data_IF_626922256619
#
_entry.id   IF_626922256619
#
_cell.length_a   1.000
_cell.length_b   1.000
_cell.length_c   1.000
_cell.angle_alpha   90.00
_cell.angle_beta   90.00
_cell.angle_gamma   90.00
#
_symmetry.space_group_name_H-M   'P 1'
#
loop_
_entity.id
_entity.type
_entity.pdbx_description
1 polymer ?
#
# COMPACT_ATOMS: atom_id res chain seq x y z
N UNK A 1 -2.78 -24.73 -7.67
CA UNK A 1 -2.21 -23.46 -9.09
C UNK A 1 -0.92 -22.96 -8.64
N UNK A 2 -0.16 -22.75 -9.29
CA UNK A 2 1.18 -22.23 -9.00
C UNK A 2 1.10 -20.16 -9.21
N UNK A 3 1.66 -19.95 -8.57
CA UNK A 3 1.75 -18.66 -8.33
C UNK A 3 3.19 -17.95 -8.84
N UNK A 4 2.71 -16.80 -9.15
CA UNK A 4 4.30 -16.39 -9.60
C UNK A 4 4.32 -14.87 -8.97
N UNK A 5 5.80 -14.48 -8.44
CA UNK A 5 5.96 -13.11 -7.67
C UNK A 5 6.84 -12.77 -7.96
N UNK A 6 6.63 -11.14 -8.52
CA UNK A 6 7.77 -10.14 -9.60
C UNK A 6 7.93 -9.41 -7.88
N UNK A 7 9.63 -9.27 -7.64
CA UNK A 7 10.05 -8.44 -6.60
C UNK A 7 10.74 -7.92 -6.71
N UNK A 8 11.77 -6.61 -7.03
CA UNK A 8 12.58 -5.83 -6.99
C UNK A 8 13.64 -5.94 -6.11
N UNK A 9 13.22 -6.08 -4.71
CA UNK A 9 14.14 -5.95 -3.82
C UNK A 9 14.79 -7.56 -3.37
N UNK A 10 15.90 -7.78 -3.56
CA UNK A 10 16.40 -9.01 -3.59
C UNK A 10 16.37 -9.23 -1.78
N UNK A 11 16.12 -8.56 -0.74
CA UNK A 11 16.47 -8.72 0.70
C UNK A 11 15.39 -9.38 0.90
N UNK A 12 13.77 -8.40 0.16
CA UNK A 12 13.01 -9.28 0.32
C UNK A 12 12.71 -10.71 -0.23
N UNK A 13 13.10 -10.62 -1.23
CA UNK A 13 12.80 -12.12 -1.90
C UNK A 13 13.56 -12.81 -1.33
N UNK A 14 14.28 -13.32 -0.76
CA UNK A 14 15.26 -13.86 0.53
C UNK A 14 14.69 -14.05 1.02
N UNK A 15 13.94 -13.32 2.28
CA UNK A 15 13.17 -13.53 2.95
C UNK A 15 11.52 -14.13 2.78
N UNK A 16 11.36 -13.88 1.68
CA UNK A 16 9.93 -14.90 1.20
C UNK A 16 10.63 -16.06 0.94
N UNK A 17 11.85 -16.07 0.54
CA UNK A 17 12.08 -17.96 0.06
C UNK A 17 12.32 -18.78 1.10
N UNK A 18 12.89 -18.18 2.11
CA UNK A 18 13.05 -18.72 3.43
C UNK A 18 11.85 -18.99 4.08
N UNK A 19 11.03 -17.96 4.55
CA UNK A 19 9.57 -18.58 4.62
C UNK A 19 8.62 -19.44 4.17
N UNK A 20 8.94 -19.27 2.49
CA UNK A 20 8.69 -20.05 1.76
C UNK A 20 8.84 -22.23 1.90
N UNK A 21 10.66 -21.80 2.06
CA UNK A 21 10.76 -23.05 2.67
C UNK A 21 10.31 -23.40 3.97
N UNK A 22 10.20 -23.15 5.10
CA UNK A 22 10.25 -23.43 6.08
C UNK A 22 8.35 -23.59 5.94
N UNK A 23 7.76 -22.93 6.01
CA UNK A 23 6.27 -23.43 5.25
C UNK A 23 5.74 -24.52 5.05
N UNK A 24 6.88 -24.80 3.95
CA UNK A 24 6.49 -26.07 3.08
C UNK A 24 5.91 -25.68 1.62
N UNK A 25 5.63 -24.43 1.22
CA UNK A 25 5.05 -23.92 0.28
C UNK A 25 5.48 -24.07 -0.96
N UNK A 26 4.79 -25.16 -1.99
CA UNK A 26 5.53 -25.50 -3.05
C UNK A 26 5.21 -24.88 -4.82
N UNK A 27 3.91 -24.20 -4.50
CA UNK A 27 3.51 -23.74 -5.56
C UNK A 27 3.75 -21.85 -5.76
N UNK A 28 4.73 -21.44 -5.26
CA UNK A 28 5.14 -20.02 -5.83
C UNK A 28 6.56 -20.31 -6.34
N UNK A 29 6.43 -19.39 -7.06
CA UNK A 29 8.05 -19.00 -8.30
C UNK A 29 8.03 -17.81 -7.60
N UNK A 30 8.80 -17.49 -7.92
CA UNK A 30 9.98 -16.12 -7.31
C UNK A 30 10.53 -15.34 -8.40
N UNK A 31 10.80 -14.46 -8.82
CA UNK A 31 11.58 -13.77 -10.02
C UNK A 31 12.00 -12.82 -9.22
N UNK A 32 13.12 -12.27 -9.36
CA UNK A 32 13.51 -10.82 -9.03
C UNK A 32 13.45 -10.01 -10.32
N UNK A 33 13.13 -8.57 -10.39
CA UNK A 33 13.16 -7.44 -11.37
C UNK A 33 11.84 -6.87 -11.22
N UNK A 34 12.39 -5.95 -12.13
CA UNK A 34 10.78 -5.10 -12.09
C UNK A 34 9.55 -5.46 -13.02
N UNK A 35 8.60 -4.90 -12.50
CA UNK A 35 6.98 -5.22 -13.51
C UNK A 35 7.75 -4.68 -14.97
N UNK A 36 8.37 -3.44 -14.89
CA UNK A 36 8.28 -3.03 -16.33
C UNK A 36 9.20 -3.97 -17.03
N UNK A 37 10.42 -4.34 -16.55
CA UNK A 37 11.06 -5.59 -17.27
C UNK A 37 10.44 -6.83 -17.80
N UNK A 38 9.55 -7.59 -16.87
CA UNK A 38 9.35 -8.71 -16.58
C UNK A 38 8.72 -9.07 -17.96
N UNK A 39 9.11 -10.15 -18.42
CA UNK A 39 8.86 -10.49 -19.86
C UNK A 39 8.19 -12.00 -20.00
N UNK A 40 6.92 -12.56 -20.43
CA UNK A 40 7.07 -14.27 -20.22
C UNK A 40 5.77 -14.49 -21.38
N UNK A 41 5.94 -15.68 -22.02
CA UNK A 41 4.99 -16.05 -22.98
C UNK A 41 3.73 -16.40 -22.13
N UNK A 42 3.58 -16.91 -20.57
CA UNK A 42 2.67 -17.20 -19.81
C UNK A 42 2.07 -16.48 -20.08
N UNK A 43 0.20 -16.64 -19.86
CA UNK A 43 -0.87 -16.16 -19.00
C UNK A 43 -1.26 -16.65 -17.92
N UNK A 44 -1.93 -15.61 -17.19
CA UNK A 44 -2.47 -15.73 -15.34
C UNK A 44 -3.87 -15.83 -15.38
N UNK A 45 -4.10 -16.39 -14.43
CA UNK A 45 -5.93 -16.08 -14.11
C UNK A 45 -6.08 -14.36 -14.16
N UNK A 46 -5.19 -14.43 -12.93
CA UNK A 46 -4.98 -12.91 -11.96
C UNK A 46 -3.99 -12.73 -12.12
N UNK A 47 -3.66 -10.78 -12.24
CA UNK A 47 -2.68 -10.54 -12.01
C UNK A 47 -2.96 -9.15 -10.70
N UNK A 48 -2.27 -9.59 -9.57
CA UNK A 48 -2.52 -8.56 -8.28
C UNK A 48 -1.02 -7.61 -8.11
N UNK A 49 -1.84 -6.90 -8.05
CA UNK A 49 -0.44 -5.50 -7.28
C UNK A 49 -0.56 -4.68 -6.21
N UNK A 50 0.49 -5.49 -5.19
CA UNK A 50 0.06 -4.91 -3.83
C UNK A 50 1.10 -3.65 -3.63
N UNK A 51 0.50 -2.58 -3.47
CA UNK A 51 1.63 -1.28 -2.60
C UNK A 51 3.16 -1.35 -4.06
N UNK A 52 2.61 -1.72 -5.21
CA UNK A 52 3.89 -1.63 -5.86
C UNK A 52 4.10 -0.76 -7.31
N UNK A 53 2.83 0.37 -7.95
CA UNK A 53 3.01 0.71 -8.77
C UNK A 53 2.98 1.97 -8.77
N UNK A 54 3.48 2.92 -7.51
CA UNK A 54 3.86 4.31 -7.04
C UNK A 54 5.25 4.39 -8.05
N UNK A 55 6.14 3.85 -7.72
CA UNK A 55 7.96 4.31 -8.73
C UNK A 55 7.64 3.72 -10.35
N UNK A 56 6.33 3.29 -11.04
CA UNK A 56 6.49 3.19 -12.24
C UNK A 56 6.19 4.70 -13.48
N UNK A 57 7.17 4.48 -14.09
CA UNK A 57 6.95 5.99 -14.93
C UNK A 57 6.29 6.20 -15.69
N UNK A 58 5.96 4.68 -16.93
CA UNK A 58 5.08 4.15 -17.60
C UNK A 58 4.15 3.32 -17.09
N UNK A 59 2.85 4.17 -16.08
CA UNK A 59 1.84 3.18 -15.12
C UNK A 59 0.63 3.02 -16.76
N UNK A 60 1.11 4.00 -17.68
CA UNK A 60 -0.20 3.19 -18.61
C UNK A 60 0.28 2.12 -19.12
N UNK A 61 1.15 1.63 -19.84
CA UNK A 61 1.89 0.47 -20.36
C UNK A 61 2.01 -0.40 -18.95
N UNK A 62 2.36 -0.57 -17.98
CA UNK A 62 2.17 -1.13 -16.87
C UNK A 62 0.82 -1.46 -17.17
N UNK A 63 -0.64 -1.31 -16.67
CA UNK A 63 -1.59 -1.03 -16.90
C UNK A 63 -1.93 -2.39 -17.62
N UNK A 64 -1.49 -2.09 -18.82
CA UNK A 64 -2.06 -2.41 -19.90
C UNK A 64 -1.44 -4.32 -19.95
N UNK A 65 -0.18 -3.80 -19.89
CA UNK A 65 0.57 -5.36 -19.58
C UNK A 65 0.05 -5.83 -18.77
N UNK A 66 -0.30 -5.86 -17.54
CA UNK A 66 -1.64 -6.19 -16.58
C UNK A 66 -2.66 -6.96 -17.37
N UNK A 67 -3.45 -6.34 -17.98
CA UNK A 67 -4.33 -6.34 -19.05
C UNK A 67 -4.16 -7.77 -19.65
N UNK A 68 -3.09 -7.54 -20.72
CA UNK A 68 -2.60 -7.95 -21.74
C UNK A 68 -2.45 -10.01 -21.30
N UNK A 69 -2.03 -9.95 -19.81
CA UNK A 69 -1.09 -10.85 -19.40
C UNK A 69 -2.21 -11.74 -18.55
N UNK A 70 -3.68 -11.08 -17.98
CA UNK A 70 -4.30 -11.50 -17.26
C UNK A 70 -5.30 -12.44 -18.26
N UNK A 71 -6.49 -13.45 -18.21
CA UNK A 71 -7.26 -14.02 -18.82
C UNK A 71 -8.81 -13.50 -17.77
N UNK A 72 -8.70 -13.62 -16.53
CA UNK A 72 -9.36 -13.22 -16.01
C UNK A 72 -9.88 -11.47 -15.58
N UNK A 73 -8.70 -10.79 -15.38
CA UNK A 73 -8.35 -9.69 -15.06
C UNK A 73 -7.63 -9.44 -14.10
N UNK A 74 -7.39 -8.20 -13.49
CA UNK A 74 -6.09 -8.05 -12.50
C UNK A 74 -6.72 -6.76 -11.20
N UNK A 75 -5.80 -7.06 -10.04
CA UNK A 75 -6.07 -6.40 -9.03
C UNK A 75 -5.41 -5.58 -8.65
N UNK A 76 -5.31 -4.38 -7.96
CA UNK A 76 -4.05 -3.38 -7.78
C UNK A 76 -5.15 -2.63 -6.25
N UNK A 77 -4.33 -3.07 -5.44
CA UNK A 77 -4.67 -2.61 -3.77
C UNK A 77 -3.64 -1.91 -3.30
N UNK A 78 -3.93 -1.29 -2.83
CA UNK A 78 -3.41 0.52 -2.54
C UNK A 78 -3.26 0.63 -0.93
N UNK A 79 -2.90 1.02 -0.10
CA UNK A 79 -2.96 1.46 0.90
C UNK A 79 -2.85 3.01 0.90
N UNK A 80 -4.01 3.63 1.27
CA UNK A 80 -3.97 5.11 1.26
C UNK A 80 -2.54 6.05 1.79
N UNK A 81 -1.72 6.35 1.39
CA UNK A 81 -0.54 6.61 2.18
C UNK A 81 -1.02 7.83 2.64
N UNK A 82 -1.27 8.22 3.88
CA UNK A 82 -1.19 9.17 5.20
C UNK A 82 -0.57 8.83 5.90
N UNK A 83 -0.07 10.15 6.61
CA UNK A 83 0.67 10.05 8.14
C UNK A 83 -0.03 8.65 9.24
N UNK A 84 0.90 8.06 10.23
CA UNK A 84 -0.25 7.30 10.70
C UNK A 84 -0.79 8.20 11.88
N UNK A 85 -1.03 9.29 12.36
CA UNK A 85 -1.34 9.90 13.30
C UNK A 85 -2.48 11.07 12.19
N UNK A 86 -2.96 10.66 11.25
CA UNK A 86 -3.56 11.40 10.05
C UNK A 86 -4.58 11.85 10.82
N UNK A 87 -5.71 10.92 11.46
CA UNK A 87 -6.90 10.99 12.33
C UNK A 87 -6.52 11.73 13.81
N UNK A 88 -5.56 11.99 13.94
CA UNK A 88 -5.24 12.92 15.45
C UNK A 88 -5.11 14.16 15.09
N UNK A 89 -4.13 14.49 13.62
CA UNK A 89 -3.62 15.63 13.12
C UNK A 89 -4.67 16.72 12.42
N UNK A 90 -5.91 15.70 12.06
CA UNK A 90 -7.33 16.33 11.55
C UNK A 90 -7.97 16.80 12.59
N UNK A 91 -8.34 15.91 13.93
CA UNK A 91 -9.38 16.41 14.45
C UNK A 91 -8.48 17.60 15.33
N UNK A 92 -7.25 17.83 15.39
CA UNK A 92 -6.22 19.00 15.49
C UNK A 92 -6.17 20.23 14.75
N UNK A 93 -6.87 19.78 13.97
CA UNK A 93 -6.75 21.21 13.11
C UNK A 93 -5.54 21.40 12.46
N UNK A 94 -4.37 20.07 12.48
CA UNK A 94 -2.98 20.16 11.73
C UNK A 94 -3.16 19.69 10.63
N UNK A 95 -2.78 20.58 9.39
CA UNK A 95 -2.33 20.10 8.14
C UNK A 95 -1.34 19.00 7.74
N UNK A 96 -1.64 17.99 7.22
CA UNK A 96 -0.62 17.19 7.05
C UNK A 96 -0.65 16.75 5.41
N UNK A 97 0.56 16.43 4.84
CA UNK A 97 0.57 16.10 3.46
C UNK A 97 0.02 14.55 3.00
N UNK A 98 -0.95 14.90 2.00
CA UNK A 98 -2.03 13.58 1.56
C UNK A 98 -1.59 13.19 0.40
N UNK A 99 -0.91 11.90 0.20
CA UNK A 99 -0.79 10.82 -1.51
C UNK A 99 -2.52 10.76 -1.89
N UNK A 100 -2.65 11.34 -3.32
CA UNK A 100 -4.28 10.94 -3.53
C UNK A 100 -4.07 10.50 -4.99
N UNK A 101 -3.24 9.49 -5.44
CA UNK A 101 -2.60 8.77 -6.68
C UNK A 101 -3.26 8.09 -6.71
N UNK A 102 -4.11 7.31 -5.81
CA UNK A 102 -5.21 6.54 -5.98
C UNK A 102 -6.70 6.80 -6.65
N UNK A 103 -6.71 8.21 -6.81
CA UNK A 103 -7.96 8.72 -7.03
C UNK A 103 -7.76 8.51 -8.67
N UNK A 104 -6.43 8.59 -9.10
CA UNK A 104 -6.08 8.77 -10.59
C UNK A 104 -5.78 7.24 -10.99
N UNK A 105 -5.56 6.54 -10.50
CA UNK A 105 -5.78 5.06 -11.06
C UNK A 105 -7.01 4.54 -11.92
N UNK A 106 -8.26 4.37 -11.59
CA UNK A 106 -9.26 4.34 -11.62
C UNK A 106 -9.89 5.22 -12.69
N UNK A 107 -9.67 6.91 -12.64
CA UNK A 107 -10.07 7.46 -13.98
C UNK A 107 -8.61 7.38 -14.97
N UNK A 108 -7.61 6.59 -14.79
CA UNK A 108 -6.93 6.40 -16.19
C UNK A 108 -7.27 4.86 -16.74
N UNK A 109 -7.41 4.38 -15.74
CA UNK A 109 -8.28 2.78 -16.39
C UNK A 109 -9.32 3.10 -17.11
N UNK A 110 -10.16 4.11 -16.85
CA UNK A 110 -11.19 4.51 -17.58
C UNK A 110 -11.01 4.88 -18.75
N UNK A 111 -9.97 6.27 -18.80
CA UNK A 111 -9.22 6.29 -20.22
C UNK A 111 -9.03 5.43 -21.03
N UNK A 112 -8.47 4.15 -20.51
CA UNK A 112 -7.73 3.25 -21.32
C UNK A 112 -8.66 1.63 -21.92
N UNK A 113 -10.49 2.31 -21.46
CA UNK A 113 -11.24 1.60 -21.46
C UNK A 113 -11.21 0.28 -20.91
N UNK A 114 -10.23 0.28 -19.67
CA UNK A 114 -10.48 -0.71 -18.48
C UNK A 114 -11.87 -0.47 -17.80
N UNK A 115 -12.82 -1.16 -17.60
CA UNK A 115 -13.67 -0.60 -16.62
C UNK A 115 -13.43 -1.25 -14.96
N UNK A 116 -13.25 -0.36 -14.38
CA UNK A 116 -12.74 -0.38 -13.11
C UNK A 116 -13.69 -0.37 -12.03
N UNK A 117 -13.76 -1.35 -10.68
CA UNK A 117 -14.69 -0.98 -9.79
C UNK A 117 -13.46 -0.68 -8.89
N UNK A 118 -14.07 0.09 -7.44
CA UNK A 118 -13.59 0.80 -6.85
C UNK A 118 -13.75 0.21 -5.50
N UNK A 119 -13.45 -0.22 -4.09
CA UNK A 119 -13.69 -0.47 -3.15
C UNK A 119 -12.82 -0.36 -2.22
N UNK A 120 -13.23 0.51 -0.99
CA UNK A 120 -12.70 0.64 0.00
C UNK A 120 -12.69 0.17 1.13
N UNK A 121 -11.42 -0.95 1.75
CA UNK A 121 -11.27 -1.74 3.53
C UNK A 121 -10.77 -0.46 3.80
N UNK A 122 -11.76 0.01 5.51
CA UNK A 122 -10.69 0.15 6.01
C UNK A 122 -11.06 -0.36 7.88
N UNK A 123 -9.88 -0.42 8.26
CA UNK A 123 -9.10 -1.11 9.20
C UNK A 123 -8.28 -0.62 10.82
N UNK A 124 -9.06 -0.70 11.70
CA UNK A 124 -7.35 -0.44 12.65
C UNK A 124 -6.28 -0.71 12.61
N UNK A 125 -5.22 0.31 12.63
CA UNK A 125 -3.95 -0.70 12.82
C UNK A 125 -3.47 0.08 14.34
N UNK A 126 -3.17 -0.43 15.18
CA UNK A 126 -2.28 -0.67 15.97
C UNK A 126 -0.59 -0.45 15.95
N UNK A 127 -0.18 0.71 16.61
CA UNK A 127 0.95 0.87 16.64
C UNK A 127 1.67 0.62 18.06
N UNK A 128 2.58 0.29 18.50
CA UNK A 128 3.57 0.45 19.99
C UNK A 128 4.77 1.44 19.52
N UNK A 129 4.54 2.09 20.89
CA UNK A 129 5.33 3.27 20.86
C UNK A 129 6.34 3.37 22.66
N UNK A 130 8.04 3.43 22.37
CA UNK A 130 8.13 2.62 24.06
C UNK A 130 8.04 4.09 24.84
N UNK A 131 7.97 5.27 24.33
CA UNK A 131 8.35 6.66 25.28
C UNK A 131 7.65 7.38 24.28
N UNK A 132 7.46 8.70 24.99
CA UNK A 132 6.95 10.28 23.95
C UNK A 132 7.79 10.57 22.77
N UNK A 133 8.88 10.12 23.33
CA UNK A 133 10.38 10.64 22.53
C UNK A 133 10.02 10.30 20.91
N UNK A 134 9.44 8.50 21.13
CA UNK A 134 9.15 7.95 19.96
C UNK A 134 8.03 8.37 19.47
N UNK A 135 6.96 9.13 19.66
CA UNK A 135 6.11 9.35 19.29
C UNK A 135 6.51 11.10 18.43
N UNK A 136 7.42 11.25 19.55
CA UNK A 136 7.24 12.82 18.97
C UNK A 136 8.33 12.02 17.55
N UNK A 137 8.89 11.52 17.36
CA UNK A 137 10.20 11.28 16.56
C UNK A 137 9.53 10.95 15.10
N UNK A 138 8.09 10.05 15.49
CA UNK A 138 7.25 9.66 14.48
C UNK A 138 6.31 10.83 13.65
N UNK A 139 6.03 11.83 14.79
CA UNK A 139 5.40 12.72 13.92
C UNK A 139 5.93 14.07 13.58
N UNK A 140 7.30 14.45 13.63
CA UNK A 140 8.30 14.83 13.20
C UNK A 140 8.57 14.42 11.64
N UNK A 141 8.52 13.10 11.48
CA UNK A 141 9.00 12.67 10.32
C UNK A 141 7.67 13.02 9.43
N UNK A 142 6.30 13.23 9.61
CA UNK A 142 5.26 13.66 9.34
C UNK A 142 4.75 15.49 8.88
N UNK A 143 5.24 15.81 9.51
CA UNK A 143 5.03 17.02 9.40
C UNK A 143 6.35 18.09 9.16
N UNK A 144 5.69 19.04 8.57
CA UNK A 144 7.22 19.90 8.22
C UNK A 144 8.00 20.30 10.08
N UNK A 145 9.18 20.93 9.68
CA UNK A 145 9.88 21.59 10.78
C UNK A 145 9.21 22.97 11.49
N UNK A 146 8.66 23.65 10.69
CA UNK A 146 7.45 24.64 11.45
C UNK A 146 6.23 24.03 12.29
N UNK A 147 5.43 23.45 11.38
CA UNK A 147 3.99 22.92 11.90
C UNK A 147 4.17 21.98 12.98
N UNK A 148 5.78 21.22 13.27
CA UNK A 148 5.49 20.13 14.21
C UNK A 148 6.29 20.75 15.62
N UNK A 149 7.30 22.02 15.57
CA UNK A 149 7.70 23.29 16.39
C UNK A 149 6.23 23.57 16.75
N UNK A 150 5.17 24.30 16.49
CA UNK A 150 4.20 24.89 16.79
C UNK A 150 3.34 24.24 17.52
N UNK A 151 3.24 22.64 17.16
CA UNK A 151 1.93 22.10 17.27
C UNK A 151 2.55 21.02 18.52
N UNK A 152 4.03 20.74 18.38
CA UNK A 152 4.57 19.24 19.01
C UNK A 152 3.72 19.16 20.69
N UNK A 153 3.49 20.34 21.64
CA UNK A 153 3.09 19.59 22.85
C UNK A 153 1.67 19.80 22.62
N UNK A 154 0.93 20.32 21.99
CA UNK A 154 -0.64 20.32 21.59
C UNK A 154 -1.21 18.55 21.15
N UNK A 155 -0.52 18.02 19.90
CA UNK A 155 -0.32 16.83 20.02
C UNK A 155 0.04 15.74 20.63
N UNK A 156 1.15 16.12 21.51
CA UNK A 156 1.48 14.68 22.32
C UNK A 156 0.41 14.84 23.53
N UNK A 157 -0.24 15.89 23.74
CA UNK A 157 -1.47 15.76 25.28
C UNK A 157 -2.40 15.20 24.34
N UNK A 158 -2.66 15.35 22.93
CA UNK A 158 -3.81 14.89 22.40
C UNK A 158 -3.36 13.31 22.19
N UNK A 159 -2.49 12.85 21.94
CA UNK A 159 -1.44 11.47 21.61
C UNK A 159 -2.18 10.49 23.42
N UNK A 160 -1.31 11.40 24.43
CA UNK A 160 -1.53 10.45 25.68
C UNK A 160 -3.07 10.77 26.35
N UNK A 161 -4.33 11.77 25.57
CA UNK A 161 -5.59 11.46 26.01
C UNK A 161 -6.27 10.33 25.24
N UNK A 162 -5.40 9.26 24.05
CA UNK A 162 -6.09 8.66 23.41
C UNK A 162 -5.26 7.23 23.32
N UNK A 163 -3.80 7.28 23.83
CA UNK A 163 -3.39 6.22 23.84
C UNK A 163 -3.39 5.63 25.39
N UNK A 164 -3.52 4.16 25.09
CA UNK A 164 -3.36 3.17 26.54
C UNK A 164 -1.91 3.15 26.87
N UNK A 165 -1.57 3.28 28.08
CA UNK A 165 -0.56 3.00 28.39
C UNK A 165 -0.14 1.74 29.33
N UNK A 166 0.05 0.54 28.61
CA UNK A 166 0.59 -0.73 29.36
C UNK A 166 1.52 -1.57 29.26
N UNK A 167 2.59 -1.93 30.76
CA UNK A 167 3.92 -2.88 30.52
C UNK A 167 4.08 -1.91 29.49
N UNK A 168 5.17 -0.39 30.03
CA UNK A 168 6.32 -0.07 29.61
C UNK A 168 6.01 0.84 28.44
N UNK A 169 4.86 0.21 27.60
CA UNK A 169 4.54 1.41 26.44
C UNK A 169 3.09 1.78 26.09
N UNK A 170 3.08 2.65 25.34
CA UNK A 170 2.19 3.41 24.66
C UNK A 170 1.69 2.93 23.66
N UNK A 171 -0.07 2.21 23.63
CA UNK A 171 -0.24 1.49 22.27
C UNK A 171 -1.73 2.69 21.62
N UNK A 172 -1.73 2.67 20.79
CA UNK A 172 -2.87 3.55 19.70
C UNK A 172 -3.15 3.27 18.75
N UNK A 173 -4.57 3.42 18.38
CA UNK A 173 -5.34 2.44 17.21
C UNK A 173 -5.60 3.47 16.52
N UNK A 174 -5.50 3.42 15.27
CA UNK A 174 -5.60 4.61 14.19
C UNK A 174 -6.36 3.71 12.91
N UNK A 175 -7.41 4.18 12.49
CA UNK A 175 -8.02 3.62 10.99
C UNK A 175 -7.00 4.17 9.66
N UNK A 176 -7.02 3.07 9.38
CA UNK A 176 -5.63 3.08 7.85
C UNK A 176 -6.89 2.69 6.60
N UNK A 177 -7.47 2.99 5.56
CA UNK A 177 -8.12 2.57 4.13
C UNK A 177 -6.89 2.29 3.51
N UNK A 178 -7.52 0.91 2.73
CA UNK A 178 -6.48 0.26 1.91
C UNK A 178 -7.41 0.64 0.31
N UNK A 179 -7.86 0.93 -0.57
CA UNK A 179 -8.31 0.69 -2.18
C UNK A 179 -8.13 -0.31 -2.75
N UNK A 180 -8.84 -1.12 -3.42
CA UNK A 180 -8.65 -2.19 -4.02
C UNK A 180 -9.35 -1.30 -5.32
N UNK A 181 -9.01 -1.86 -5.97
CA UNK A 181 -9.04 -1.41 -7.72
C UNK A 181 -9.20 -2.92 -8.32
N UNK A 182 -10.23 -3.01 -8.92
CA UNK A 182 -10.20 -4.43 -9.95
C UNK A 182 -11.36 -4.47 -11.28
N UNK A 183 -10.25 -4.78 -11.95
CA UNK A 183 -10.57 -5.04 -13.66
C UNK A 183 -10.60 -6.46 -14.10
N UNK A 184 -12.50 -6.56 -14.68
CA UNK A 184 -12.01 -7.75 -15.10
C UNK A 184 -12.06 -7.99 -16.53
N UNK A 185 -11.54 -8.72 -17.03
CA UNK A 185 -11.55 -9.02 -18.58
C UNK A 185 -12.94 -9.59 -19.21
N UNK A 186 -13.21 -9.06 -20.25
CA UNK A 186 -14.48 -9.36 -20.35
C UNK A 186 -14.21 -10.68 -21.32
N UNK A 187 -15.04 -12.04 -21.12
CA UNK A 187 -14.92 -13.12 -21.82
C UNK A 187 -15.04 -13.13 -23.38
N UNK A 188 -14.08 -13.13 -24.02
CA UNK A 188 -13.56 -13.05 -25.40
C UNK A 188 -13.12 -12.02 -26.30
N UNK A 189 -12.81 -10.74 -25.47
CA UNK A 189 -11.92 -9.83 -26.31
C UNK A 189 -10.58 -10.35 -26.06
N UNK A 190 -10.03 -10.87 -26.98
CA UNK A 190 -8.65 -11.01 -27.87
C UNK A 190 -8.59 -9.59 -28.25
N UNK A 191 -7.46 -8.67 -27.86
CA UNK A 191 -6.94 -7.37 -28.38
C UNK A 191 -5.99 -7.97 -29.52
#
# INVERSE_FOLDING_TARGET
RQRQMCIRDSAMLAVLEERRLAEGIGNIRTQAGKWEDFTTDAVFDYIVSVNSLYRIRDIKSALLKMHAYSTQGFIIVRTIQRPFFYSLYQKNGVSCPECLDYQLLPLLLWRLGLQANVEFLTYPKKKYFLDLADVSQEMQADLTAQIFHEQQAKLLQAFTGQAAFTDGRYTISQPRTTVIISVKNKSGMKI
#
